data_IF_680203754204
#
_entry.id   IF_680203754204
#
_cell.length_a   1.000
_cell.length_b   1.000
_cell.length_c   1.000
_cell.angle_alpha   90.00
_cell.angle_beta   90.00
_cell.angle_gamma   90.00
#
_symmetry.space_group_name_H-M   'P 1'
#
loop_
_entity.id
_entity.type
_entity.pdbx_description
1 polymer ?
#
# COMPACT_ATOMS: atom_id res chain seq x y z
N UNK A 1 0.78 -8.65 -22.57
CA UNK A 1 -0.43 -9.14 -21.84
C UNK A 1 0.38 -8.52 -20.29
N UNK A 2 0.37 -7.59 -19.35
CA UNK A 2 0.83 -7.04 -18.30
C UNK A 2 0.05 -8.30 -17.16
N UNK A 3 0.60 -8.02 -16.09
CA UNK A 3 -0.26 -8.84 -15.33
C UNK A 3 -0.15 -7.51 -13.96
N UNK A 4 -1.81 -7.72 -13.78
CA UNK A 4 -2.02 -6.27 -12.78
C UNK A 4 -1.99 -6.84 -11.10
N UNK A 5 -1.96 -6.38 -10.49
CA UNK A 5 -1.73 -6.22 -8.82
C UNK A 5 -2.58 -5.51 -7.92
N UNK A 6 -3.14 -5.90 -7.13
CA UNK A 6 -3.40 -4.60 -6.38
C UNK A 6 -3.94 -3.14 -7.34
N UNK A 7 -5.44 -2.76 -6.83
CA UNK A 7 -5.60 -1.50 -7.33
C UNK A 7 -6.64 -0.61 -5.87
N UNK A 8 -5.99 0.27 -6.25
CA UNK A 8 -7.11 0.96 -5.45
C UNK A 8 -7.76 2.71 -5.69
N UNK A 9 -8.52 3.05 -5.65
CA UNK A 9 -9.19 4.19 -6.15
C UNK A 9 -9.14 5.57 -5.18
N UNK A 10 -8.97 6.35 -6.18
CA UNK A 10 -8.78 7.71 -5.69
C UNK A 10 -9.83 8.88 -6.80
N UNK A 11 -11.39 8.62 -5.71
CA UNK A 11 -12.59 8.30 -6.24
C UNK A 11 -12.52 10.18 -6.70
N UNK A 12 -12.05 10.86 -5.26
CA UNK A 12 -12.17 12.33 -5.12
C UNK A 12 -10.98 13.11 -6.69
N UNK A 13 -9.87 12.79 -6.83
CA UNK A 13 -9.26 12.87 -8.08
C UNK A 13 -9.57 12.36 -9.57
N UNK A 14 -10.69 11.28 -9.68
CA UNK A 14 -11.00 10.33 -10.75
C UNK A 14 -9.61 9.46 -10.66
N UNK A 15 -8.85 9.42 -10.07
CA UNK A 15 -8.03 8.38 -10.39
C UNK A 15 -8.12 6.63 -9.67
N UNK A 16 -7.13 6.14 -10.66
CA UNK A 16 -6.96 4.48 -9.61
C UNK A 16 -5.31 3.97 -9.68
N UNK A 17 -5.41 3.66 -9.02
CA UNK A 17 -3.60 3.04 -8.60
C UNK A 17 -3.07 1.52 -8.86
N UNK A 18 -2.78 1.16 -9.33
CA UNK A 18 -2.05 -0.40 -9.58
C UNK A 18 -0.90 -0.47 -10.19
N UNK A 19 -0.34 -1.74 -9.69
CA UNK A 19 0.94 -2.32 -10.06
C UNK A 19 0.66 -3.14 -11.48
N UNK A 20 1.75 -2.84 -12.37
CA UNK A 20 2.02 -3.95 -13.30
C UNK A 20 3.43 -4.46 -12.93
N UNK A 21 3.05 -6.08 -12.97
CA UNK A 21 4.00 -7.10 -12.42
C UNK A 21 5.14 -6.93 -13.63
N UNK A 22 5.15 -6.80 -14.48
CA UNK A 22 6.22 -7.39 -15.73
C UNK A 22 7.46 -6.16 -15.71
N UNK A 23 6.68 -4.98 -15.71
CA UNK A 23 7.42 -3.99 -15.57
C UNK A 23 8.30 -3.46 -14.57
N UNK A 24 7.23 -4.20 -13.13
CA UNK A 24 8.00 -3.66 -11.68
C UNK A 24 7.54 -2.35 -11.45
N UNK A 25 6.72 -1.70 -11.71
CA UNK A 25 6.18 -0.45 -11.81
C UNK A 25 4.71 -0.26 -11.07
N UNK A 26 4.65 0.85 -10.55
CA UNK A 26 3.17 1.27 -9.86
C UNK A 26 2.91 2.94 -10.69
N UNK A 27 1.73 2.58 -10.90
CA UNK A 27 0.90 3.45 -11.54
C UNK A 27 -0.13 4.00 -11.38
N UNK A 28 -0.40 5.49 -12.22
CA UNK A 28 -1.83 5.74 -11.79
C UNK A 28 -2.60 6.25 -13.30
N UNK A 29 -3.56 5.96 -13.33
CA UNK A 29 -4.22 6.25 -14.58
C UNK A 29 -5.91 6.83 -14.27
N UNK A 30 -6.30 7.43 -14.83
CA UNK A 30 -7.92 7.91 -15.22
C UNK A 30 -8.63 6.56 -14.67
N UNK A 31 -9.93 7.22 -14.07
CA UNK A 31 -11.22 6.05 -13.99
C UNK A 31 -11.10 4.95 -15.19
N UNK A 32 -11.31 5.63 -16.28
CA UNK A 32 -11.93 4.73 -17.50
C UNK A 32 -10.28 4.18 -17.77
N UNK A 33 -9.06 4.15 -17.52
CA UNK A 33 -8.05 3.68 -17.73
C UNK A 33 -7.11 4.14 -18.55
N UNK A 34 -7.42 5.32 -18.92
CA UNK A 34 -6.55 6.15 -20.05
C UNK A 34 -5.35 6.99 -19.24
N UNK A 35 -4.65 7.45 -19.82
CA UNK A 35 -3.58 8.45 -19.66
C UNK A 35 -2.67 7.59 -18.61
N UNK A 36 -2.56 6.33 -18.26
CA UNK A 36 -1.15 5.72 -17.20
C UNK A 36 -0.10 6.28 -17.63
N UNK A 37 0.64 6.67 -16.42
CA UNK A 37 1.53 7.34 -16.03
C UNK A 37 2.65 5.83 -14.48
N UNK A 38 3.51 6.06 -14.73
CA UNK A 38 4.37 5.87 -13.50
C UNK A 38 4.86 6.96 -12.58
N UNK A 39 4.48 6.06 -11.48
CA UNK A 39 4.50 7.30 -10.39
C UNK A 39 5.46 7.21 -9.39
N UNK A 40 5.80 5.28 -9.26
CA UNK A 40 6.92 4.82 -8.77
C UNK A 40 7.39 3.66 -9.67
N UNK A 41 8.87 3.77 -9.96
CA UNK A 41 9.55 3.04 -10.56
C UNK A 41 10.33 2.29 -10.04
N UNK A 42 10.27 0.74 -10.44
CA UNK A 42 11.21 -0.29 -9.46
C UNK A 42 10.51 -0.71 -8.61
N UNK A 43 9.01 -0.79 -8.10
CA UNK A 43 8.41 -1.47 -7.17
C UNK A 43 7.84 -2.78 -7.97
N UNK A 44 7.70 -3.78 -6.63
CA UNK A 44 7.42 -4.70 -7.30
C UNK A 44 5.94 -5.34 -5.77
N UNK A 45 4.54 -4.74 -5.60
CA UNK A 45 4.04 -5.21 -4.30
C UNK A 45 2.22 -5.89 -4.90
N UNK A 46 1.93 -6.19 -3.62
CA UNK A 46 0.51 -6.85 -3.43
C UNK A 46 -0.56 -5.62 -2.84
N UNK A 47 0.41 -4.68 -2.28
CA UNK A 47 -0.97 -4.06 -1.80
C UNK A 47 -0.69 -2.49 -1.88
N UNK A 48 -1.74 -1.89 -2.36
CA UNK A 48 -1.79 -0.35 -2.61
C UNK A 48 -3.28 0.37 -1.79
N UNK A 49 -2.56 1.79 -1.33
CA UNK A 49 -4.04 1.92 -0.52
C UNK A 49 -3.92 3.67 -0.77
N UNK A 50 -5.09 4.41 -1.07
CA UNK A 50 -4.69 6.19 -1.22
C UNK A 50 -5.79 6.40 0.32
N UNK A 51 -5.14 7.14 0.81
CA UNK A 51 -5.51 8.36 1.55
C UNK A 51 -6.08 9.71 1.15
N UNK A 52 -7.25 9.73 0.52
CA UNK A 52 -7.87 11.13 0.15
C UNK A 52 -8.18 11.96 0.92
N UNK A 53 -8.34 11.70 2.55
CA UNK A 53 -8.25 12.43 3.69
C UNK A 53 -7.00 13.56 3.43
N UNK A 54 -5.62 12.99 3.69
CA UNK A 54 -3.96 13.50 3.68
C UNK A 54 -3.76 13.39 2.05
N UNK A 55 -4.05 13.21 0.88
CA UNK A 55 -3.08 13.33 -0.66
C UNK A 55 -2.16 12.14 0.10
N UNK A 56 -2.39 11.34 -0.04
CA UNK A 56 -1.35 10.00 0.37
C UNK A 56 -1.69 8.66 -0.20
N UNK A 57 -0.58 8.03 -1.18
CA UNK A 57 -1.07 6.50 -0.98
C UNK A 57 0.32 5.47 0.02
N UNK A 58 -0.10 4.54 0.17
CA UNK A 58 0.43 3.76 0.86
C UNK A 58 0.85 2.66 -0.22
N UNK A 59 1.66 2.30 -0.22
CA UNK A 59 1.94 0.89 -1.08
C UNK A 59 3.24 -0.18 -0.43
N UNK A 60 3.44 -1.36 -0.77
CA UNK A 60 4.66 -2.03 -0.57
C UNK A 60 5.54 -2.04 -1.81
N UNK A 61 6.69 -2.55 -1.50
CA UNK A 61 7.55 -3.63 -2.19
C UNK A 61 8.14 -4.47 -1.72
N UNK A 62 8.05 -5.43 -2.35
CA UNK A 62 8.62 -6.98 -2.49
C UNK A 62 9.82 -7.39 -2.57
N UNK A 63 10.46 -6.45 -3.27
CA UNK A 63 11.78 -6.83 -3.73
C UNK A 63 12.70 -5.87 -2.35
N UNK A 64 12.39 -5.19 -1.81
CA UNK A 64 12.89 -4.36 -0.56
C UNK A 64 12.26 -4.91 0.97
N UNK A 65 10.87 -5.88 1.02
CA UNK A 65 10.47 -5.81 1.54
C UNK A 65 10.30 -4.93 2.94
N UNK A 66 9.69 -3.53 2.17
CA UNK A 66 9.33 -2.11 3.01
C UNK A 66 7.92 -1.84 2.38
N UNK A 67 7.34 -1.26 3.42
CA UNK A 67 5.91 -0.24 3.57
C UNK A 67 6.02 1.04 3.25
N UNK A 68 6.13 1.68 2.25
CA UNK A 68 6.13 3.47 1.93
C UNK A 68 4.72 3.93 1.69
N UNK A 69 4.81 5.23 2.24
CA UNK A 69 4.31 6.37 1.87
C UNK A 69 4.23 7.35 1.14
N UNK A 70 3.67 8.06 0.16
CA UNK A 70 4.21 9.08 -0.50
C UNK A 70 2.67 9.72 -0.97
N UNK A 71 3.39 10.97 -1.31
CA UNK A 71 2.33 11.57 -2.27
C UNK A 71 1.75 10.86 -3.42
N UNK A 72 0.56 11.67 -3.92
CA UNK A 72 -0.71 11.16 -4.83
C UNK A 72 0.49 11.16 -5.97
N UNK A 73 1.61 11.79 -6.75
CA UNK A 73 2.19 11.74 -7.87
C UNK A 73 3.87 10.54 -7.33
N UNK A 74 3.39 9.97 -6.58
CA UNK A 74 4.67 8.97 -5.74
C UNK A 74 6.12 10.15 -4.90
N UNK A 75 5.87 11.15 -5.20
CA UNK A 75 7.29 12.04 -4.46
C UNK A 75 7.34 11.65 -2.89
N UNK A 76 8.14 12.35 -2.30
CA UNK A 76 8.35 12.58 -1.03
C UNK A 76 8.25 11.46 -0.29
N UNK A 77 8.87 10.12 -0.56
CA UNK A 77 9.39 8.18 -0.27
C UNK A 77 8.99 8.29 1.44
N UNK A 78 8.62 8.19 2.21
CA UNK A 78 8.64 7.78 3.28
C UNK A 78 8.56 6.19 3.87
N UNK A 79 9.36 5.66 4.61
CA UNK A 79 9.25 4.30 4.99
C UNK A 79 8.49 4.36 6.32
N UNK A 80 6.89 3.33 5.82
CA UNK A 80 6.49 2.70 7.45
C UNK A 80 6.88 1.44 8.13
N UNK A 81 7.46 0.78 7.29
CA UNK A 81 7.66 -0.20 7.71
C UNK A 81 9.07 -1.01 7.19
N UNK A 82 10.36 -1.00 7.54
CA UNK A 82 11.09 -1.93 7.30
C UNK A 82 12.08 -3.18 7.88
N UNK A 83 11.20 -3.75 8.29
CA UNK A 83 11.53 -4.82 9.21
C UNK A 83 11.79 -5.85 8.34
N UNK A 84 11.78 -6.08 7.05
CA UNK A 84 11.90 -7.33 6.11
C UNK A 84 10.86 -8.03 6.23
N UNK A 85 9.43 -7.50 6.21
CA UNK A 85 8.52 -8.24 5.98
C UNK A 85 7.94 -7.58 4.81
N UNK A 86 7.22 -8.98 3.77
CA UNK A 86 6.81 -8.42 2.77
C UNK A 86 5.19 -8.27 3.34
N UNK A 87 4.51 -7.46 2.50
CA UNK A 87 2.85 -7.37 3.02
C UNK A 87 1.75 -7.87 1.88
N UNK A 88 1.15 -7.93 2.36
CA UNK A 88 0.03 -8.77 1.31
C UNK A 88 -1.27 -8.20 1.70
N UNK A 89 -1.69 -7.60 2.56
CA UNK A 89 -2.83 -7.04 3.10
C UNK A 89 -2.75 -5.54 3.95
N UNK A 90 -3.18 -4.55 3.54
CA UNK A 90 -3.46 -3.03 4.52
C UNK A 90 -4.63 -2.22 4.08
N UNK A 91 -4.66 -1.36 5.88
CA UNK A 91 -6.40 -0.52 5.80
C UNK A 91 -5.78 0.59 6.57
N UNK A 92 -6.36 1.64 6.13
CA UNK A 92 -6.64 2.55 6.84
C UNK A 92 -8.31 2.71 7.63
N UNK A 93 -7.62 3.03 8.98
CA UNK A 93 -8.61 3.66 9.79
C UNK A 93 -8.65 5.11 10.22
N UNK A 94 -9.34 5.80 9.50
CA UNK A 94 -9.34 7.17 9.65
C UNK A 94 -10.10 7.52 11.08
N UNK A 95 -10.82 7.07 11.79
CA UNK A 95 -11.34 7.41 13.22
C UNK A 95 -9.93 7.36 13.72
N UNK A 96 -9.27 6.75 14.17
CA UNK A 96 -7.90 6.22 15.01
C UNK A 96 -6.78 6.88 14.53
N UNK A 97 -7.17 7.02 12.93
CA UNK A 97 -5.67 7.53 12.27
C UNK A 97 -4.52 6.66 12.11
N UNK A 98 -4.74 5.32 12.03
CA UNK A 98 -4.08 3.90 11.70
C UNK A 98 -4.07 3.57 10.50
N UNK A 99 -2.98 2.65 10.23
CA UNK A 99 -2.32 2.09 9.50
C UNK A 99 -2.65 0.55 9.71
N UNK A 100 -3.06 -0.43 9.22
CA UNK A 100 -3.06 -1.84 9.46
C UNK A 100 -2.37 -2.38 8.38
N UNK A 101 -1.35 -2.78 9.03
CA UNK A 101 -0.94 -4.09 7.68
C UNK A 101 -0.53 -5.54 8.14
N UNK A 102 -0.68 -6.57 7.16
CA UNK A 102 -0.73 -7.91 7.26
C UNK A 102 1.12 -8.61 6.72
N UNK A 103 1.74 -9.00 7.56
CA UNK A 103 3.25 -9.39 6.88
C UNK A 103 2.98 -10.64 6.72
N UNK A 104 3.56 -11.04 5.11
CA UNK A 104 3.46 -12.36 4.55
C UNK A 104 4.07 -13.38 5.55
N UNK A 105 5.79 -12.78 5.53
CA UNK A 105 6.85 -13.85 6.09
C UNK A 105 6.97 -14.07 7.84
N UNK A 106 6.39 -13.23 8.10
CA UNK A 106 6.01 -12.67 10.02
C UNK A 106 5.19 -13.32 10.22
N UNK A 107 3.78 -13.73 9.43
CA UNK A 107 2.57 -14.09 9.46
C UNK A 107 1.94 -13.47 11.21
N UNK A 108 2.41 -12.26 11.10
CA UNK A 108 2.00 -10.83 11.99
C UNK A 108 0.96 -10.01 11.29
N UNK A 109 0.04 -9.39 11.93
CA UNK A 109 -0.93 -8.29 11.93
C UNK A 109 -0.81 -7.31 12.78
N UNK A 110 -0.06 -6.32 12.35
CA UNK A 110 0.41 -4.91 13.07
C UNK A 110 -0.53 -3.54 12.67
N UNK A 111 -0.44 -2.86 13.00
CA UNK A 111 -0.41 -1.46 12.76
C UNK A 111 0.08 -0.03 13.55
N UNK A 112 0.56 0.80 13.04
CA UNK A 112 0.90 2.34 13.21
C UNK A 112 0.47 3.36 13.12
N UNK A 113 0.81 5.00 13.84
CA UNK A 113 -0.04 5.82 13.22
C UNK A 113 -0.01 6.25 11.51
N UNK A 114 -0.61 7.03 10.64
CA UNK A 114 -0.27 7.00 9.96
C UNK A 114 0.91 7.19 8.83
N UNK A 115 1.82 8.04 9.96
CA UNK A 115 2.92 8.76 9.49
C UNK A 115 4.25 7.42 9.75
N UNK A 116 3.98 6.50 10.29
CA UNK A 116 4.96 5.37 10.87
C UNK A 116 4.91 5.39 11.99
N UNK A 117 5.16 6.12 12.80
CA UNK A 117 5.12 6.80 13.88
C UNK A 117 4.20 5.08 15.09
N UNK A 118 4.75 4.74 16.29
CA UNK A 118 4.29 4.11 17.17
C UNK A 118 3.79 2.55 16.62
N UNK A 119 4.93 2.03 15.89
CA UNK A 119 4.85 0.57 15.80
C UNK A 119 4.43 -0.05 16.55
N UNK A 120 3.25 -1.25 16.64
CA UNK A 120 2.49 -2.37 17.44
C UNK A 120 2.38 -3.55 16.42
N UNK A 121 3.09 -4.58 16.65
CA UNK A 121 2.35 -6.21 16.88
C UNK A 121 1.11 -6.44 17.39
N UNK A 122 0.11 -6.40 16.70
CA UNK A 122 -1.30 -7.17 17.30
C UNK A 122 -1.69 -8.33 17.42
N UNK A 123 -1.05 -9.28 16.31
CA UNK A 123 -0.95 -10.39 16.34
C UNK A 123 0.19 -11.18 15.62
N UNK A 124 0.44 -12.62 16.33
CA UNK A 124 1.50 -13.20 15.59
C UNK A 124 1.22 -14.31 15.51
N UNK A 125 1.57 -15.05 14.63
CA UNK A 125 1.44 -16.40 14.55
C UNK A 125 0.19 -16.79 13.89
N UNK A 126 0.14 -16.39 12.51
CA UNK A 126 -0.93 -16.11 12.06
C UNK A 126 -0.59 -17.00 10.33
N UNK A 127 -1.54 -17.56 10.08
CA UNK A 127 -1.35 -18.55 8.83
C UNK A 127 -1.82 -17.38 7.60
N UNK A 128 -0.87 -16.78 6.68
CA UNK A 128 -1.26 -16.13 5.77
C UNK A 128 -2.56 -15.29 5.27
N UNK A 129 -2.34 -14.64 6.61
CA UNK A 129 -3.37 -13.25 6.14
C UNK A 129 -3.09 -12.32 4.83
N UNK A 130 -4.21 -12.79 3.82
CA UNK A 130 -4.00 -12.10 2.63
C UNK A 130 -5.03 -10.73 2.58
N UNK A 131 -5.87 -10.63 3.57
CA UNK A 131 -6.60 -8.96 3.41
C UNK A 131 -7.10 -8.95 4.67
N UNK A 132 -7.20 -7.64 4.68
CA UNK A 132 -7.64 -6.62 5.79
C UNK A 132 -8.72 -5.62 5.42
N UNK A 133 -9.89 -5.72 5.92
CA UNK A 133 -10.66 -4.19 5.92
C UNK A 133 -11.65 -4.18 7.36
N UNK A 134 -11.26 -2.43 7.17
CA UNK A 134 -11.95 -2.01 8.25
C UNK A 134 -13.05 -1.57 7.92
N UNK A 135 -13.86 -1.79 8.67
CA UNK A 135 -15.49 -1.39 8.24
C UNK A 135 -16.00 -0.80 9.23
N UNK A 136 -15.89 1.28 8.73
CA UNK A 136 -16.23 2.14 8.95
C UNK A 136 -17.84 2.60 9.77
#
# INVERSE_FOLDING_TARGET
>A
DGLMRAIALDLDNGKMYFYEVNFENLYMANLDGTNPVVVVAGVYGYGVLVDEINNKIYFDDQNSATLIRANLDGTGQEVIDANGTRIYGMAIDHTDSKLYWSGRDSGQLSRANLDGTNPEVLKSDLDSVRGIIIKQ
#
